data_IF_590799819020
#
_entry.id   IF_590799819020
#
_cell.length_a   1.000
_cell.length_b   1.000
_cell.length_c   1.000
_cell.angle_alpha   90.00
_cell.angle_beta   90.00
_cell.angle_gamma   90.00
#
_symmetry.space_group_name_H-M   'P 1'
#
loop_
_entity.id
_entity.type
_entity.pdbx_description
1 polymer ?
#
# COMPACT_ATOMS: atom_id res chain seq x y z
N UNK A 1 -63.99 -27.88 28.05
CA UNK A 1 -63.23 -26.62 28.05
C UNK A 1 -61.95 -26.62 28.03
N UNK A 2 -60.83 -27.22 27.07
CA UNK A 2 -59.62 -27.80 27.48
C UNK A 2 -58.91 -27.76 26.26
N UNK A 3 -59.13 -26.81 25.23
CA UNK A 3 -58.64 -27.29 23.79
C UNK A 3 -58.34 -25.55 23.11
N UNK A 4 -57.98 -24.44 24.19
CA UNK A 4 -58.01 -23.06 23.67
C UNK A 4 -56.46 -22.77 23.97
N UNK A 5 -55.92 -23.36 24.89
CA UNK A 5 -54.49 -22.94 25.20
C UNK A 5 -53.67 -23.91 24.46
N UNK A 6 -53.73 -24.58 23.63
CA UNK A 6 -51.98 -26.00 22.86
C UNK A 6 -52.22 -24.84 21.83
N UNK A 7 -53.38 -23.56 21.04
CA UNK A 7 -53.11 -23.47 19.22
C UNK A 7 -52.27 -21.84 19.74
N UNK A 8 -52.18 -21.45 20.89
CA UNK A 8 -51.38 -19.90 21.25
C UNK A 8 -50.05 -20.64 20.93
N UNK A 9 -49.40 -21.22 21.84
CA UNK A 9 -48.05 -22.04 21.72
C UNK A 9 -47.69 -22.25 21.01
N UNK A 10 -48.18 -22.95 20.12
CA UNK A 10 -47.90 -22.96 18.66
C UNK A 10 -47.32 -22.01 18.14
N UNK A 11 -48.60 -20.85 17.90
CA UNK A 11 -48.13 -20.02 17.18
C UNK A 11 -46.77 -18.94 17.57
N UNK A 12 -46.68 -18.66 18.87
CA UNK A 12 -45.71 -17.99 19.03
C UNK A 12 -43.89 -18.95 18.36
N UNK A 13 -44.15 -20.11 18.35
CA UNK A 13 -43.19 -20.71 18.11
C UNK A 13 -42.67 -20.29 16.44
N UNK A 14 -43.21 -20.22 15.68
CA UNK A 14 -43.31 -19.88 14.40
C UNK A 14 -42.97 -18.32 14.06
N UNK A 15 -43.26 -17.27 14.58
CA UNK A 15 -43.06 -16.34 15.06
C UNK A 15 -41.12 -15.79 15.06
N UNK A 16 -41.07 -16.48 16.14
CA UNK A 16 -39.56 -16.48 16.54
C UNK A 16 -38.11 -17.44 15.58
N UNK A 17 -38.88 -18.56 14.83
CA UNK A 17 -38.37 -18.76 14.31
C UNK A 17 -38.34 -18.37 12.79
N UNK A 18 -38.90 -17.35 12.27
CA UNK A 18 -39.36 -16.53 11.03
C UNK A 18 -38.44 -15.17 11.26
N UNK A 19 -38.51 -14.91 12.75
CA UNK A 19 -37.23 -13.70 13.00
C UNK A 19 -35.71 -13.73 12.94
N UNK A 20 -35.23 -15.10 13.32
CA UNK A 20 -34.45 -15.50 13.52
C UNK A 20 -33.50 -15.99 11.74
N UNK A 21 -34.65 -16.57 11.19
CA UNK A 21 -34.60 -16.70 9.50
C UNK A 21 -34.32 -15.15 8.83
N UNK A 22 -34.79 -14.09 9.36
CA UNK A 22 -34.73 -12.82 8.22
C UNK A 22 -33.62 -11.71 9.10
N UNK A 23 -33.39 -12.16 9.85
CA UNK A 23 -32.00 -12.12 10.40
C UNK A 23 -30.87 -12.46 9.81
N UNK A 24 -30.56 -13.30 9.57
CA UNK A 24 -29.70 -14.13 8.72
C UNK A 24 -29.56 -13.31 6.72
N UNK A 25 -30.57 -13.03 6.36
CA UNK A 25 -30.44 -12.33 5.02
C UNK A 25 -30.17 -11.17 4.61
N UNK A 26 -29.39 -10.34 5.58
CA UNK A 26 -29.47 -8.79 5.04
C UNK A 26 -27.90 -8.64 5.15
N UNK A 27 -27.06 -9.47 5.50
CA UNK A 27 -25.09 -9.44 5.21
C UNK A 27 -25.33 -9.87 3.98
N UNK A 28 -25.59 -9.56 2.61
CA UNK A 28 -24.87 -9.89 1.55
C UNK A 28 -23.41 -9.63 1.56
N UNK A 29 -22.18 -9.62 2.16
CA UNK A 29 -21.62 -9.39 2.02
C UNK A 29 -20.80 -9.59 0.45
N UNK A 30 -20.33 -8.51 0.00
CA UNK A 30 -20.45 -7.68 -1.24
C UNK A 30 -19.16 -9.26 -1.58
N UNK A 31 -19.39 -9.82 -3.07
CA UNK A 31 -18.52 -10.91 -3.44
C UNK A 31 -17.03 -10.06 -3.71
N UNK A 32 -16.28 -10.68 -2.76
CA UNK A 32 -14.69 -10.12 -2.94
C UNK A 32 -13.97 -9.77 -4.03
N UNK A 33 -14.35 -8.41 -4.49
CA UNK A 33 -13.70 -7.99 -5.52
C UNK A 33 -12.44 -8.33 -5.74
N UNK A 34 -12.08 -9.37 -6.55
CA UNK A 34 -11.19 -10.39 -6.87
C UNK A 34 -9.93 -9.33 -7.20
N UNK A 35 -8.86 -9.77 -5.85
CA UNK A 35 -7.54 -8.74 -6.55
C UNK A 35 -6.75 -8.40 -5.10
N UNK A 36 -7.41 -8.13 -3.91
CA UNK A 36 -7.07 -7.42 -2.87
C UNK A 36 -7.16 -8.28 -1.95
N UNK A 37 -5.62 -9.17 -1.54
CA UNK A 37 -5.08 -10.62 -0.81
C UNK A 37 -4.64 -9.73 0.34
N UNK A 38 -4.50 -10.63 1.37
CA UNK A 38 -3.48 -10.52 2.18
C UNK A 38 -2.17 -11.44 1.88
N UNK A 39 -0.88 -10.81 2.29
CA UNK A 39 0.83 -11.08 2.41
C UNK A 39 0.34 -12.88 2.19
N UNK A 40 -0.47 -13.26 3.02
CA UNK A 40 -0.46 -14.62 2.78
C UNK A 40 -1.24 -15.59 2.41
N UNK A 41 -2.01 -14.62 1.10
CA UNK A 41 -2.38 -15.24 -0.23
C UNK A 41 -4.37 -15.11 0.47
N UNK A 42 -4.31 -15.12 1.52
CA UNK A 42 -6.02 -14.86 2.03
C UNK A 42 -6.50 -13.46 1.58
N UNK A 43 -7.82 -13.84 1.10
CA UNK A 43 -8.72 -12.88 0.63
C UNK A 43 -8.27 -11.27 1.80
N UNK A 44 -8.57 -10.46 1.50
CA UNK A 44 -8.97 -9.13 2.33
C UNK A 44 -10.43 -9.23 2.93
N UNK A 45 -10.70 -8.09 3.82
CA UNK A 45 -12.58 -8.34 4.32
C UNK A 45 -13.08 -7.32 3.61
N UNK A 46 -12.03 -6.03 3.84
CA UNK A 46 -12.55 -4.89 2.50
C UNK A 46 -11.89 -5.57 1.59
N UNK A 47 -12.49 -4.24 0.17
CA UNK A 47 -11.51 -4.68 -1.17
C UNK A 47 -10.56 -3.47 -0.99
N UNK A 48 -9.28 -3.24 -1.28
CA UNK A 48 -8.31 -2.45 -1.49
C UNK A 48 -9.24 -1.62 -2.65
N UNK A 49 -8.53 -0.47 -2.16
CA UNK A 49 -9.34 1.03 -3.27
C UNK A 49 -8.37 1.35 -4.36
N UNK A 50 -7.26 1.31 -4.25
CA UNK A 50 -6.65 1.59 -5.42
C UNK A 50 -5.26 0.28 -5.77
N UNK A 51 -5.06 0.47 -7.29
CA UNK A 51 -3.54 -0.03 -7.86
C UNK A 51 -2.94 0.38 -8.41
N UNK A 52 -1.63 0.12 -7.67
CA UNK A 52 -0.71 0.83 -8.34
C UNK A 52 0.06 0.25 -9.72
N UNK A 53 -0.08 1.16 -10.38
CA UNK A 53 0.05 0.60 -11.37
C UNK A 53 1.64 0.33 -12.50
N UNK A 54 2.06 1.30 -12.14
CA UNK A 54 3.32 1.51 -12.07
C UNK A 54 4.23 2.91 -11.60
N UNK A 55 5.44 2.53 -11.72
CA UNK A 55 6.32 3.89 -10.95
C UNK A 55 7.48 4.07 -12.37
N UNK A 56 7.15 5.40 -12.99
CA UNK A 56 8.15 5.94 -13.89
C UNK A 56 8.98 7.05 -13.42
N UNK A 57 10.51 6.62 -13.42
CA UNK A 57 11.44 7.61 -13.15
C UNK A 57 11.90 8.39 -14.16
N UNK A 58 11.71 9.78 -13.38
CA UNK A 58 12.42 11.21 -14.72
C UNK A 58 13.60 11.35 -14.40
N UNK A 59 13.89 12.02 -15.61
CA UNK A 59 15.29 12.31 -15.56
C UNK A 59 15.57 13.69 -15.02
N UNK A 60 16.10 13.86 -13.64
CA UNK A 60 16.48 14.67 -12.76
C UNK A 60 14.69 15.57 -12.86
N UNK A 61 14.51 16.69 -13.00
CA UNK A 61 13.09 17.48 -12.49
C UNK A 61 12.53 17.24 -13.83
N UNK A 62 12.95 16.97 -15.41
CA UNK A 62 11.91 16.57 -16.34
C UNK A 62 11.10 15.59 -15.78
N UNK A 63 9.79 16.29 -15.65
CA UNK A 63 8.60 14.89 -15.50
C UNK A 63 8.68 14.12 -16.78
N UNK A 64 8.42 14.66 -17.97
CA UNK A 64 8.12 14.11 -19.36
C UNK A 64 9.56 13.11 -20.26
N UNK A 65 10.47 13.38 -19.32
CA UNK A 65 11.52 12.79 -19.67
C UNK A 65 11.48 11.18 -18.63
N UNK A 66 11.14 10.40 -19.47
CA UNK A 66 11.27 9.02 -18.26
C UNK A 66 12.53 8.43 -19.23
N UNK A 67 13.18 7.74 -17.67
CA UNK A 67 14.56 7.33 -18.11
C UNK A 67 14.30 4.88 -17.73
N UNK A 68 13.30 4.86 -16.69
CA UNK A 68 13.05 3.80 -16.34
C UNK A 68 11.50 3.69 -15.77
N UNK A 69 10.97 2.55 -15.70
CA UNK A 69 9.46 2.24 -15.38
C UNK A 69 9.66 0.37 -14.65
N UNK A 70 9.06 0.63 -13.97
CA UNK A 70 8.91 -0.29 -12.44
C UNK A 70 7.12 -0.86 -12.62
N UNK A 71 6.88 -1.57 -12.74
CA UNK A 71 5.52 -2.48 -13.19
C UNK A 71 5.63 -4.06 -11.96
N UNK A 72 4.43 -4.32 -11.84
CA UNK A 72 3.98 -4.88 -11.00
C UNK A 72 4.40 -6.32 -11.21
N UNK A 73 4.65 -7.22 -10.55
CA UNK A 73 5.83 -8.37 -10.98
C UNK A 73 7.48 -8.19 -11.63
N UNK A 74 7.73 -6.81 -12.02
CA UNK A 74 8.99 -6.81 -12.17
C UNK A 74 9.14 -5.29 -11.63
N UNK A 75 10.25 -5.77 -10.19
CA UNK A 75 10.39 -4.88 -9.30
C UNK A 75 11.69 -4.30 -9.75
N UNK A 76 12.87 -4.91 -10.24
CA UNK A 76 14.34 -4.20 -10.66
C UNK A 76 14.37 -3.32 -11.51
N UNK A 77 15.04 -2.27 -11.37
CA UNK A 77 15.66 -0.92 -11.86
C UNK A 77 17.25 -1.00 -11.76
N UNK A 78 17.54 -0.08 -12.78
CA UNK A 78 18.82 0.63 -12.59
C UNK A 78 18.70 2.21 -12.35
N UNK A 79 19.24 2.42 -11.70
CA UNK A 79 19.17 4.03 -11.27
C UNK A 79 20.39 5.04 -11.34
N UNK A 80 20.52 5.29 -12.53
CA UNK A 80 21.80 5.72 -12.90
C UNK A 80 21.97 7.34 -11.87
N UNK A 81 23.16 7.87 -10.92
CA UNK A 81 23.26 8.70 -10.50
C UNK A 81 23.26 10.17 -11.05
N UNK A 82 23.61 10.15 -12.16
CA UNK A 82 23.51 10.97 -13.50
C UNK A 82 22.12 11.12 -14.04
N UNK A 83 21.19 10.68 -13.53
CA UNK A 83 19.68 10.81 -13.78
C UNK A 83 19.08 11.12 -12.55
N UNK A 84 19.30 11.24 -11.57
CA UNK A 84 18.76 11.83 -10.03
C UNK A 84 18.65 13.83 -10.57
N UNK A 85 18.15 14.16 -9.81
CA UNK A 85 17.71 15.41 -9.36
C UNK A 85 18.65 15.93 -8.83
N UNK A 86 18.69 15.56 -7.54
CA UNK A 86 20.21 15.89 -6.39
C UNK A 86 20.64 14.49 -5.97
N UNK A 87 21.59 14.50 -5.98
CA UNK A 87 22.84 13.76 -5.30
C UNK A 87 24.13 14.65 -4.53
N UNK A 88 24.31 13.53 -3.48
CA UNK A 88 25.40 14.31 -2.46
C UNK A 88 25.91 13.05 -2.04
N UNK A 89 27.32 13.25 -1.39
CA UNK A 89 27.94 12.35 -0.68
C UNK A 89 27.96 12.84 0.68
N UNK A 90 26.99 12.17 1.71
CA UNK A 90 27.27 12.26 3.38
C UNK A 90 28.72 11.73 3.76
N UNK A 91 29.13 10.76 3.10
CA UNK A 91 30.67 9.97 3.79
C UNK A 91 31.24 9.76 3.02
N UNK A 92 32.76 9.23 3.13
CA UNK A 92 33.28 8.67 2.26
C UNK A 92 32.40 7.17 1.89
N UNK A 93 32.48 6.71 0.45
CA UNK A 93 31.70 5.48 0.05
C UNK A 93 30.76 5.38 0.39
N UNK A 94 29.61 6.95 0.55
CA UNK A 94 27.88 6.53 0.19
C UNK A 94 27.83 7.54 -0.45
N UNK A 95 26.45 7.44 -1.03
CA UNK A 95 25.93 8.23 -2.16
C UNK A 95 24.12 8.80 -1.73
N UNK A 96 23.62 9.77 -1.22
CA UNK A 96 22.28 9.70 -0.87
C UNK A 96 22.00 10.41 -2.76
N UNK A 97 20.86 9.96 -3.37
CA UNK A 97 20.83 10.10 -4.79
C UNK A 97 19.21 10.17 -4.39
N UNK A 98 18.24 11.28 -5.08
CA UNK A 98 16.71 11.70 -5.36
C UNK A 98 16.45 11.73 -6.71
N UNK A 99 15.24 10.87 -7.12
CA UNK A 99 14.91 10.81 -8.49
C UNK A 99 13.43 11.25 -8.12
N UNK A 100 13.06 11.81 -9.40
CA UNK A 100 11.75 11.96 -9.60
C UNK A 100 10.84 11.24 -10.33
N UNK A 101 10.06 10.82 -9.40
CA UNK A 101 8.90 9.73 -9.99
C UNK A 101 7.40 10.64 -9.89
N UNK A 102 6.73 9.40 -10.92
CA UNK A 102 5.57 9.54 -11.28
C UNK A 102 5.07 7.71 -11.01
N UNK A 103 3.84 7.88 -10.46
CA UNK A 103 3.45 6.57 -9.58
C UNK A 103 1.95 6.78 -9.93
N UNK A 104 1.67 5.84 -11.08
CA UNK A 104 0.17 5.90 -11.99
C UNK A 104 -0.63 5.23 -10.93
N UNK A 105 -1.63 5.53 -10.42
CA UNK A 105 -2.58 4.42 -9.25
C UNK A 105 -4.03 4.90 -10.02
N UNK A 106 -4.56 3.85 -10.52
CA UNK A 106 -6.54 3.38 -10.48
C UNK A 106 -6.99 3.28 -9.45
N UNK A 107 -7.94 3.81 -8.94
CA UNK A 107 -8.76 3.43 -8.66
C UNK A 107 -10.25 2.14 -8.81
N UNK A 108 -9.84 1.44 -7.86
CA UNK A 108 -10.58 -0.07 -8.27
C UNK A 108 -12.13 -0.41 -7.53
N UNK A 109 -12.02 0.30 -6.47
CA UNK A 109 -13.00 0.14 -5.68
C UNK A 109 -13.47 1.71 -5.21
N UNK A 110 -14.68 1.47 -4.42
CA UNK A 110 -15.09 3.21 -3.87
C UNK A 110 -14.53 2.83 -2.19
N UNK A 111 -14.36 3.69 -1.37
CA UNK A 111 -13.88 3.73 -0.17
C UNK A 111 -14.80 2.70 0.89
N UNK A 112 -14.23 1.92 1.36
CA UNK A 112 -15.38 0.62 2.59
C UNK A 112 -14.90 1.83 3.77
N UNK A 113 -14.57 2.44 4.35
CA UNK A 113 -14.46 3.88 5.18
C UNK A 113 -14.82 5.23 4.67
N UNK A 114 -14.81 6.19 5.71
CA UNK A 114 -14.88 7.41 5.31
C UNK A 114 -13.20 7.68 4.97
N UNK A 115 -13.40 8.59 3.89
CA UNK A 115 -11.65 9.01 3.73
C UNK A 115 -11.60 10.44 4.29
N UNK A 116 -11.37 10.70 5.68
CA UNK A 116 -11.66 12.12 6.15
C UNK A 116 -10.45 12.57 6.66
N UNK A 117 -9.24 11.69 6.28
CA UNK A 117 -8.02 12.32 7.00
C UNK A 117 -6.98 12.40 5.31
N UNK A 118 -7.67 12.47 4.02
CA UNK A 118 -7.14 12.06 3.05
C UNK A 118 -6.18 10.77 2.87
N UNK A 119 -5.23 10.33 1.37
CA UNK A 119 -4.60 9.33 1.24
C UNK A 119 -3.05 9.60 1.76
N UNK A 120 -2.11 8.80 2.52
CA UNK A 120 -0.84 8.78 2.42
C UNK A 120 -0.12 7.94 1.72
N UNK A 121 1.23 8.26 1.23
CA UNK A 121 1.81 7.74 0.20
C UNK A 121 3.22 7.55 0.91
N UNK A 122 3.71 6.61 1.97
CA UNK A 122 5.03 6.45 2.37
C UNK A 122 5.46 5.65 1.28
N UNK A 123 6.88 6.11 1.47
CA UNK A 123 8.27 5.23 0.76
C UNK A 123 8.84 4.63 2.51
N UNK A 124 8.56 3.23 2.16
CA UNK A 124 9.40 2.09 2.83
C UNK A 124 10.60 1.67 2.56
N UNK A 125 11.33 1.41 3.31
CA UNK A 125 12.93 0.88 2.74
C UNK A 125 13.04 -0.74 3.25
N UNK A 126 12.15 -0.90 4.11
CA UNK A 126 11.94 -3.09 4.55
C UNK A 126 10.83 -2.66 5.48
N UNK A 127 10.22 -4.11 4.73
CA UNK A 127 8.88 -4.04 5.26
C UNK A 127 9.22 -4.79 6.80
N UNK A 128 8.46 -4.26 7.82
CA UNK A 128 8.55 -4.50 9.42
C UNK A 128 7.07 -5.32 10.00
N UNK A 129 7.23 -5.69 10.67
CA UNK A 129 6.17 -6.48 11.40
C UNK A 129 5.49 -4.84 11.95
N UNK A 130 3.87 -5.18 12.42
CA UNK A 130 3.40 -4.46 13.05
C UNK A 130 4.04 -4.33 14.56
N UNK A 131 4.03 -3.05 15.21
CA UNK A 131 4.01 -3.26 16.50
C UNK A 131 3.23 -2.87 17.25
N UNK A 132 2.94 -3.26 19.10
CA UNK A 132 1.32 -3.04 19.39
C UNK A 132 0.82 -1.63 19.75
N UNK A 133 1.75 -0.71 19.02
CA UNK A 133 0.71 0.65 19.42
C UNK A 133 0.87 0.90 17.42
N UNK A 134 -0.02 0.59 17.05
CA UNK A 134 -0.54 0.72 15.27
C UNK A 134 -0.06 2.00 14.85
N UNK A 135 0.82 1.65 13.60
CA UNK A 135 1.37 3.13 12.70
C UNK A 135 2.51 3.74 13.73
N UNK A 136 3.17 3.82 14.42
CA UNK A 136 3.98 4.90 14.71
C UNK A 136 4.94 5.67 13.69
N UNK A 137 4.26 6.08 12.58
CA UNK A 137 5.17 6.74 11.13
C UNK A 137 6.43 7.70 12.14
N UNK A 138 6.37 7.89 13.55
CA UNK A 138 7.11 8.68 14.06
C UNK A 138 8.78 8.07 14.33
N UNK A 139 8.95 6.71 14.82
CA UNK A 139 9.72 6.09 14.64
C UNK A 139 10.50 5.56 13.45
N UNK A 140 10.02 6.14 12.52
CA UNK A 140 11.06 5.99 10.88
C UNK A 140 10.81 7.63 10.53
N UNK A 141 12.33 8.66 10.70
CA UNK A 141 12.03 9.32 9.38
C UNK A 141 11.75 8.93 8.27
N UNK A 142 10.93 9.25 7.63
CA UNK A 142 11.09 9.54 6.33
C UNK A 142 11.90 10.23 5.80
N UNK A 143 12.85 10.08 5.17
CA UNK A 143 13.57 11.25 4.11
C UNK A 143 12.79 12.66 3.66
N UNK A 144 11.48 12.20 3.71
CA UNK A 144 10.30 13.16 3.49
C UNK A 144 9.30 13.28 4.07
N UNK A 145 8.80 13.87 4.99
CA UNK A 145 7.12 13.60 6.31
C UNK A 145 6.24 12.89 4.87
N UNK A 146 5.61 12.20 5.13
CA UNK A 146 4.58 11.28 4.36
C UNK A 146 3.47 12.55 3.85
N UNK A 147 3.41 12.63 2.44
CA UNK A 147 2.94 13.46 1.71
C UNK A 147 1.30 12.93 1.28
N UNK A 148 0.53 13.82 2.27
CA UNK A 148 -0.95 13.72 1.93
C UNK A 148 -0.85 13.94 0.43
N UNK A 149 -1.89 13.16 0.01
CA UNK A 149 -1.93 12.59 -1.69
C UNK A 149 -4.11 12.64 -1.57
N UNK A 150 -3.95 13.72 -2.60
CA UNK A 150 -5.51 13.83 -2.97
C UNK A 150 -5.62 13.04 -4.43
N UNK A 151 -6.64 11.93 -4.21
CA UNK A 151 -6.65 10.89 -4.98
C UNK A 151 -8.51 11.16 -4.91
N UNK A 152 -8.90 12.25 -5.70
CA UNK A 152 -10.46 12.43 -5.85
C UNK A 152 -10.69 11.44 -6.78
N UNK A 153 -10.91 10.70 -7.04
CA UNK A 153 -11.01 9.97 -8.68
C UNK A 153 -12.66 8.87 -8.54
N UNK A 154 -12.92 8.77 -9.72
CA UNK A 154 -14.24 7.42 -10.09
C UNK A 154 -13.01 6.57 -9.77
N UNK A 155 -14.19 5.25 -9.62
CA UNK A 155 -13.75 4.13 -9.67
C UNK A 155 -13.22 3.61 -11.35
N UNK A 156 -12.61 3.65 -11.61
CA UNK A 156 -12.16 2.99 -13.10
C UNK A 156 -10.83 4.20 -13.64
N UNK A 157 -11.17 5.36 -12.73
CA UNK A 157 -10.17 6.25 -13.19
C UNK A 157 -8.41 6.35 -12.79
N UNK A 158 -7.87 6.60 -13.98
CA UNK A 158 -6.15 6.84 -13.24
C UNK A 158 -5.73 7.93 -12.82
N UNK A 159 -4.85 8.72 -12.02
CA UNK A 159 -4.04 9.70 -11.45
C UNK A 159 -2.56 9.34 -11.45
N UNK A 160 -1.98 10.42 -11.85
CA UNK A 160 -0.50 10.34 -11.44
C UNK A 160 0.10 11.37 -10.08
N UNK A 161 0.66 10.32 -9.33
CA UNK A 161 1.22 11.17 -8.19
C UNK A 161 2.54 11.48 -8.82
N UNK A 162 3.16 13.04 -8.49
CA UNK A 162 4.23 13.30 -8.62
C UNK A 162 5.33 13.04 -6.93
N UNK A 163 6.43 12.29 -6.81
CA UNK A 163 6.95 12.19 -5.94
C UNK A 163 8.51 11.92 -5.79
N UNK A 164 8.73 12.25 -4.56
CA UNK A 164 10.69 12.05 -4.36
C UNK A 164 10.75 10.46 -4.29
N UNK A 165 11.97 10.28 -4.77
CA UNK A 165 12.18 8.84 -4.18
C UNK A 165 13.77 8.64 -4.42
N UNK A 166 14.06 9.11 -2.49
CA UNK A 166 15.33 8.75 -2.18
C UNK A 166 16.24 7.71 -1.68
N UNK A 167 17.73 7.98 -2.11
CA UNK A 167 18.01 6.25 -1.87
C UNK A 167 19.24 6.72 -1.16
N UNK A 168 19.48 6.34 -0.62
CA UNK A 168 21.09 5.76 0.87
C UNK A 168 21.75 4.49 0.09
N UNK A 169 22.68 4.84 -0.79
CA UNK A 169 23.56 3.68 -1.24
C UNK A 169 24.95 3.61 -0.87
N UNK A 170 25.50 2.98 -0.45
CA UNK A 170 26.57 2.24 -0.29
C UNK A 170 27.59 1.99 -1.77
N UNK A 171 28.49 2.13 -1.71
CA UNK A 171 29.36 1.97 -2.93
C UNK A 171 30.28 0.96 -2.11
N UNK A 172 30.07 -0.07 -3.36
CA UNK A 172 30.80 -1.74 -3.31
C UNK A 172 31.49 -1.48 -4.80
N UNK A 173 32.32 -2.17 -4.52
CA UNK A 173 33.00 -2.68 -6.06
C UNK A 173 32.79 -4.35 -6.38
N UNK A 174 32.28 -4.47 -7.52
CA UNK A 174 31.76 -5.52 -7.92
C UNK A 174 32.78 -6.55 -8.38
N UNK A 175 33.51 -7.32 -8.12
CA UNK A 175 34.55 -8.22 -9.30
C UNK A 175 34.17 -8.88 -10.27
N UNK A 176 34.50 -9.15 -10.98
CA UNK A 176 35.74 -8.91 -11.62
C UNK A 176 36.38 -7.50 -11.94
N UNK A 177 35.94 -6.86 -12.16
CA UNK A 177 35.92 -5.47 -13.17
C UNK A 177 36.55 -4.04 -12.49
N UNK A 178 36.43 -5.08 -11.05
CA UNK A 178 36.91 -3.91 -9.99
C UNK A 178 36.27 -2.11 -10.23
N UNK A 179 35.16 -1.91 -11.47
CA UNK A 179 34.60 -0.92 -11.31
C UNK A 179 33.26 -0.58 -9.98
N UNK A 180 33.51 0.71 -9.42
CA UNK A 180 32.80 0.91 -8.56
C UNK A 180 31.34 1.37 -8.89
N UNK A 181 30.38 0.45 -7.93
CA UNK A 181 29.00 0.33 -7.88
C UNK A 181 28.36 0.79 -6.80
N UNK A 182 27.15 1.88 -6.67
CA UNK A 182 26.86 1.99 -5.54
C UNK A 182 25.95 0.85 -5.36
N UNK A 183 26.22 -0.24 -4.92
CA UNK A 183 24.66 -1.04 -4.63
C UNK A 183 25.13 -1.50 -3.27
N UNK A 184 24.34 -0.80 -2.45
CA UNK A 184 23.33 -1.55 -1.40
C UNK A 184 22.26 -0.74 -1.03
N UNK A 185 21.25 -1.17 -1.13
CA UNK A 185 20.01 -0.84 -0.21
C UNK A 185 19.51 -2.05 -0.42
N UNK A 186 20.08 -3.07 0.72
CA UNK A 186 19.41 -4.20 1.30
C UNK A 186 17.85 -4.16 1.87
N UNK A 187 17.12 -4.50 0.68
CA UNK A 187 15.79 -4.64 0.86
C UNK A 187 15.01 -3.67 -0.09
N UNK A 188 13.58 -4.75 -0.81
CA UNK A 188 12.79 -4.42 -1.66
C UNK A 188 12.74 -2.67 -0.77
N UNK A 189 12.31 -1.57 -1.83
CA UNK A 189 11.79 -0.49 -1.31
C UNK A 189 10.37 -0.24 -1.59
N UNK A 190 9.09 -0.14 -1.25
CA UNK A 190 8.23 -0.29 -1.14
C UNK A 190 7.10 1.39 -1.20
N UNK A 191 6.99 1.65 -2.67
CA UNK A 191 5.48 2.52 -2.14
C UNK A 191 4.16 2.02 -1.79
N UNK A 192 3.48 3.13 -0.34
CA UNK A 192 2.29 2.51 -0.67
C UNK A 192 1.11 3.49 -0.40
N UNK A 193 0.17 3.04 -0.68
CA UNK A 193 -0.79 3.94 -0.60
C UNK A 193 -2.09 3.89 0.80
N UNK A 194 -2.23 4.32 1.64
CA UNK A 194 -2.59 4.42 2.95
C UNK A 194 -4.02 5.14 3.00
N UNK A 195 -5.07 4.19 3.37
CA UNK A 195 -6.14 5.23 4.27
C UNK A 195 -6.32 5.20 5.77
N UNK A 196 -6.04 6.15 6.58
CA UNK A 196 -5.85 6.24 7.83
C UNK A 196 -6.61 4.95 8.83
N UNK A 197 -8.53 5.79 8.16
CA UNK A 197 -9.45 4.84 8.88
C UNK A 197 -9.52 3.55 8.73
N UNK A 198 -9.36 3.28 7.08
CA UNK A 198 -9.37 1.78 7.07
C UNK A 198 -8.15 0.81 7.72
N UNK A 199 -7.28 1.34 7.18
CA UNK A 199 -5.96 0.96 8.00
C UNK A 199 -5.75 0.69 9.67
N UNK A 200 -6.56 2.13 10.33
CA UNK A 200 -6.84 1.47 11.85
C UNK A 200 -7.91 0.53 12.11
N UNK A 201 -9.39 0.19 11.70
CA UNK A 201 -9.89 -0.75 11.27
C UNK A 201 -9.74 -2.47 10.78
N UNK A 202 -8.54 -1.93 10.16
CA UNK A 202 -7.90 -3.68 10.08
C UNK A 202 -6.69 -4.33 11.28
N UNK A 203 -5.98 -3.26 11.46
CA UNK A 203 -5.31 -3.32 12.29
C UNK A 203 -5.67 -3.59 13.79
N UNK A 204 -6.57 -2.95 14.06
CA UNK A 204 -7.22 -3.19 15.52
C UNK A 204 -8.28 -4.41 15.40
N UNK A 205 -8.66 -4.81 16.58
CA UNK A 205 -10.06 -5.79 16.93
C UNK A 205 -11.11 -5.74 15.99
N UNK A 206 -12.02 -6.74 15.62
CA UNK A 206 -11.76 -8.04 15.76
C UNK A 206 -10.33 -8.53 14.53
N UNK A 207 -10.00 -7.52 13.67
CA UNK A 207 -9.07 -7.68 12.21
C UNK A 207 -7.98 -8.35 12.41
N UNK A 208 -7.26 -7.36 13.75
CA UNK A 208 -5.71 -8.08 13.94
C UNK A 208 -4.72 -7.74 12.43
N UNK A 209 -4.59 -7.17 11.94
CA UNK A 209 -4.14 -7.68 10.39
C UNK A 209 -2.73 -7.31 10.81
N UNK A 210 -1.72 -8.28 10.49
CA UNK A 210 -0.39 -8.80 11.36
C UNK A 210 0.83 -7.79 10.30
N UNK A 211 0.90 -7.28 9.21
CA UNK A 211 1.89 -6.45 8.74
C UNK A 211 1.01 -4.56 8.11
N UNK A 212 1.92 -4.37 7.51
CA UNK A 212 1.63 -3.17 6.71
C UNK A 212 1.00 -3.24 5.63
N UNK A 213 1.63 -4.15 4.99
CA UNK A 213 1.10 -4.42 3.57
C UNK A 213 -0.17 -4.77 3.39
N UNK A 214 -0.71 -5.76 4.77
CA UNK A 214 -1.91 -6.49 4.56
C UNK A 214 -3.45 -5.12 5.36
N UNK A 215 -2.86 -4.06 5.46
CA UNK A 215 -3.74 -2.83 5.69
C UNK A 215 -3.76 -2.10 4.80
N UNK A 216 -2.56 -1.91 3.80
CA UNK A 216 -2.21 -0.92 2.77
C UNK A 216 -3.49 -0.97 1.96
N UNK A 217 -3.60 0.15 1.35
CA UNK A 217 -5.27 -0.01 -0.23
C UNK A 217 -4.21 -0.39 -1.44
N UNK A 218 -2.96 0.21 -1.44
CA UNK A 218 -1.92 -0.53 -2.30
C UNK A 218 -0.67 -0.45 -2.20
N UNK A 219 0.16 -1.82 -3.04
CA UNK A 219 1.59 -1.27 -2.98
C UNK A 219 2.66 -1.81 -4.09
N UNK A 220 3.72 -1.34 -4.35
CA UNK A 220 4.33 -1.46 -5.54
C UNK A 220 6.02 -1.62 -4.85
N UNK A 221 6.86 -2.91 -5.06
CA UNK A 221 7.56 -3.31 -4.86
C UNK A 221 9.19 -2.77 -6.00
N UNK A 222 10.14 -2.01 -5.40
CA UNK A 222 10.88 -1.55 -6.71
C UNK A 222 12.48 -2.10 -5.34
N UNK A 223 13.40 -2.93 -6.74
CA UNK A 223 14.63 -3.48 -6.36
C UNK A 223 15.45 -2.42 -6.70
N UNK A 224 16.05 -1.28 -6.15
CA UNK A 224 16.40 -0.29 -6.90
C UNK A 224 17.97 -1.17 -6.77
N UNK A 225 18.98 -0.72 -8.13
CA UNK A 225 20.53 -0.94 -8.07
C UNK A 225 20.87 0.44 -8.48
N UNK A 226 21.44 1.46 -7.40
CA UNK A 226 21.98 2.54 -7.89
C UNK A 226 23.44 2.49 -8.46
N UNK A 227 23.81 3.46 -9.42
CA UNK A 227 24.89 3.32 -10.49
C UNK A 227 25.53 4.69 -10.56
N UNK A 228 26.72 4.50 -10.79
CA UNK A 228 27.02 6.12 -11.65
C UNK A 228 27.01 6.45 -13.10
#
# INVERSE_FOLDING_TARGET
MKHSCLSQLVSFTFVIAAAIAVSCTDHTEPDPLTGCKLVDGTPRLYPCEFEILKVEFCNKLNVGDIFGTVVPGHPDITLPVSRAWSSFHPSPGFIDATFKVKIHVKRISNPAFDVSYQYVMPKIIRVLPLGSDAFDISSFPPVFPPLPVRLDMAVGDTSVVIADASYHAREQVLPPLNIPVYSEISGNVLFLIYNMVTAGALAGPPNNYPTILDVAESHIAINPAVVE
#
